data_IF_248668448034
#
_entry.id   IF_248668448034
#
_cell.length_a   1.000
_cell.length_b   1.000
_cell.length_c   1.000
_cell.angle_alpha   90.00
_cell.angle_beta   90.00
_cell.angle_gamma   90.00
#
_symmetry.space_group_name_H-M   'P 1'
#
loop_
_entity.id
_entity.type
_entity.pdbx_description
1 polymer ?
#
# COMPACT_ATOMS: atom_id res chain seq x y z
N UNK A 1 -1.11 29.94 9.92
CA UNK A 1 -2.00 28.51 9.20
C UNK A 1 -1.86 27.68 10.00
N UNK A 2 -2.76 26.93 10.78
CA UNK A 2 -2.87 25.85 11.99
C UNK A 2 -3.55 24.39 11.15
N UNK A 3 -2.66 23.76 10.55
CA UNK A 3 -3.03 22.74 9.86
C UNK A 3 -3.32 21.59 10.67
N UNK A 4 -4.55 21.18 10.52
CA UNK A 4 -5.36 19.93 11.29
C UNK A 4 -4.35 19.16 10.97
N UNK A 5 -3.96 18.43 12.31
CA UNK A 5 -3.30 16.92 12.37
C UNK A 5 -4.10 15.65 12.01
N UNK A 6 -3.99 15.12 11.03
CA UNK A 6 -4.76 13.74 10.91
C UNK A 6 -3.85 13.02 11.79
N UNK A 7 -5.04 12.40 12.50
CA UNK A 7 -4.88 11.09 13.48
C UNK A 7 -5.08 9.81 12.90
N UNK A 8 -4.62 9.07 13.22
CA UNK A 8 -5.25 6.97 12.79
C UNK A 8 -6.42 7.25 13.14
N UNK A 9 -7.61 7.44 13.88
CA UNK A 9 -8.78 7.39 13.99
C UNK A 9 -9.39 8.03 13.19
N UNK A 10 -8.95 9.39 11.96
CA UNK A 10 -9.79 10.01 11.16
C UNK A 10 -9.72 8.69 9.86
N UNK A 11 -8.82 7.63 9.76
CA UNK A 11 -8.64 6.46 8.58
C UNK A 11 -9.46 5.25 9.35
N UNK A 12 -10.34 5.10 10.34
CA UNK A 12 -11.02 3.82 11.16
C UNK A 12 -12.39 3.72 10.38
N UNK A 13 -12.35 2.79 10.34
CA UNK A 13 -14.15 2.01 9.68
C UNK A 13 -14.20 3.43 8.08
N UNK A 14 -13.44 3.28 7.49
CA UNK A 14 -13.61 4.36 6.11
C UNK A 14 -12.72 3.58 4.90
N UNK A 15 -13.41 3.63 4.29
CA UNK A 15 -12.38 3.29 2.62
C UNK A 15 -12.39 4.70 2.20
N UNK A 16 -10.46 4.49 2.03
CA UNK A 16 -10.48 5.90 1.30
C UNK A 16 -10.08 5.66 -0.01
N UNK A 17 -10.43 6.72 -1.36
CA UNK A 17 -9.88 6.38 -2.32
C UNK A 17 -8.71 7.11 -2.71
N UNK A 18 -7.84 6.57 -2.97
CA UNK A 18 -6.62 7.61 -4.01
C UNK A 18 -4.94 6.94 -3.73
N UNK A 19 -4.10 7.37 -4.23
CA UNK A 19 -2.99 6.38 -4.17
C UNK A 19 -2.58 6.09 -2.95
N UNK A 20 -2.20 4.74 -2.23
CA UNK A 20 -2.16 4.48 -1.61
C UNK A 20 -0.94 4.70 -0.66
N UNK A 21 0.50 5.17 -1.46
CA UNK A 21 1.22 6.02 -1.17
C UNK A 21 1.30 7.43 -0.57
N UNK A 22 0.45 8.17 -0.96
CA UNK A 22 0.01 9.36 -0.25
C UNK A 22 -1.10 9.11 0.95
N UNK A 23 -1.92 8.24 0.73
CA UNK A 23 -3.06 8.31 1.61
C UNK A 23 -2.01 7.48 3.16
N UNK A 24 -1.04 6.67 2.91
CA UNK A 24 0.03 6.18 4.53
C UNK A 24 0.61 7.68 4.73
N UNK A 25 1.29 8.06 3.85
CA UNK A 25 2.05 9.56 4.35
C UNK A 25 1.24 10.06 5.10
N UNK A 26 -0.05 10.57 5.10
CA UNK A 26 -0.67 11.68 6.52
C UNK A 26 -0.88 10.67 7.57
N UNK A 27 -1.07 9.44 7.64
CA UNK A 27 -0.51 8.80 8.85
C UNK A 27 0.37 8.50 9.90
N UNK A 28 0.31 8.51 10.84
CA UNK A 28 1.63 9.13 11.90
C UNK A 28 1.83 7.66 11.50
N UNK A 29 3.76 7.42 12.39
CA UNK A 29 4.38 6.19 12.17
C UNK A 29 3.58 5.40 13.50
N UNK A 30 3.70 4.04 13.75
CA UNK A 30 3.35 3.16 14.32
C UNK A 30 1.65 3.36 14.56
N UNK A 31 1.00 3.56 13.35
CA UNK A 31 -0.24 3.86 13.34
C UNK A 31 -1.35 2.42 13.22
N UNK A 32 -0.81 1.44 13.16
CA UNK A 32 -1.63 0.33 12.31
C UNK A 32 -0.74 -0.86 13.09
N UNK A 33 -1.72 -1.83 13.47
CA UNK A 33 -0.96 -3.10 14.29
C UNK A 33 -0.91 -4.26 13.21
N UNK A 34 -1.95 -4.19 12.02
CA UNK A 34 -2.18 -5.19 11.17
C UNK A 34 -2.00 -4.75 9.53
N UNK A 35 -1.00 -5.36 8.23
CA UNK A 35 -1.37 -4.25 7.26
C UNK A 35 -1.66 -5.76 6.04
N UNK A 36 -2.72 -5.83 5.67
CA UNK A 36 -3.32 -7.18 4.55
C UNK A 36 -3.10 -6.05 3.34
N UNK A 37 -2.47 -6.89 2.50
CA UNK A 37 -2.30 -6.35 1.09
C UNK A 37 -2.05 -7.21 -0.11
N UNK A 38 -2.87 -6.88 -1.00
CA UNK A 38 -2.94 -7.37 -2.44
C UNK A 38 -2.56 -6.41 -3.46
N UNK A 39 -1.31 -5.88 -3.65
CA UNK A 39 -0.92 -5.32 -4.89
C UNK A 39 -0.91 -6.05 -6.13
N UNK A 40 -0.39 -4.72 -7.26
CA UNK A 40 -0.25 -5.35 -8.41
C UNK A 40 0.44 -6.00 -8.93
N UNK A 41 1.08 -7.27 -9.27
CA UNK A 41 1.77 -8.34 -9.59
C UNK A 41 2.61 -8.11 -10.48
N UNK A 42 2.83 -7.17 -11.42
CA UNK A 42 3.77 -6.64 -12.34
C UNK A 42 3.56 -7.73 -13.69
N UNK A 43 2.56 -8.02 -13.46
CA UNK A 43 2.70 -8.67 -14.75
C UNK A 43 1.54 -8.04 -16.31
N UNK A 44 1.50 -6.95 -16.03
CA UNK A 44 0.96 -6.02 -17.44
C UNK A 44 -0.69 -6.66 -17.25
N UNK A 45 -1.50 -7.30 -16.63
CA UNK A 45 -2.62 -8.06 -16.73
C UNK A 45 -3.71 -6.73 -17.66
N UNK A 46 -4.16 -7.85 -18.28
CA UNK A 46 -5.42 -7.54 -19.47
C UNK A 46 -6.21 -7.96 -19.54
N UNK A 47 -7.78 -7.71 -18.65
CA UNK A 47 -9.14 -8.39 -18.78
C UNK A 47 -9.59 -8.83 -20.20
N UNK A 48 -10.18 -9.68 -20.54
CA UNK A 48 -10.99 -10.06 -22.07
C UNK A 48 -11.42 -8.80 -22.31
N UNK A 49 -12.00 -7.88 -21.33
CA UNK A 49 -12.61 -6.75 -21.38
C UNK A 49 -11.92 -5.43 -22.11
N UNK A 50 -10.28 -5.92 -21.87
CA UNK A 50 -9.51 -4.75 -21.81
C UNK A 50 -9.31 -4.08 -21.06
N UNK A 51 -9.76 -4.31 -19.56
CA UNK A 51 -9.76 -3.47 -18.92
C UNK A 51 -8.17 -4.08 -18.36
N UNK A 52 -7.19 -2.69 -18.14
CA UNK A 52 -5.81 -3.13 -17.09
C UNK A 52 -5.56 -2.68 -15.86
N UNK A 53 -5.31 -3.87 -14.86
CA UNK A 53 -4.71 -3.42 -13.13
C UNK A 53 -3.50 -1.98 -13.42
N UNK A 54 -4.21 -0.99 -13.00
CA UNK A 54 -3.01 0.48 -12.69
C UNK A 54 -2.04 0.28 -12.07
N UNK A 55 -0.34 0.47 -12.81
CA UNK A 55 0.65 0.25 -12.49
C UNK A 55 0.93 -0.87 -12.35
N UNK A 56 0.31 -1.97 -12.99
CA UNK A 56 0.76 -3.24 -12.97
C UNK A 56 1.71 -3.78 -13.95
N UNK A 57 2.71 -2.73 -14.85
CA UNK A 57 2.84 -2.66 -16.04
C UNK A 57 4.69 -1.97 -15.33
N UNK A 58 4.97 -1.92 -14.39
CA UNK A 58 6.12 -0.94 -13.46
C UNK A 58 6.35 -1.37 -12.16
N UNK A 59 7.33 -1.50 -11.73
CA UNK A 59 7.68 -1.75 -9.98
C UNK A 59 8.13 -0.19 -9.39
N UNK A 60 7.83 0.75 -10.28
CA UNK A 60 7.90 1.99 -9.11
C UNK A 60 7.62 2.49 -7.96
N UNK A 61 6.03 1.90 -8.05
CA UNK A 61 5.45 2.17 -6.73
C UNK A 61 5.70 0.99 -5.49
N UNK A 62 6.81 0.01 -5.97
CA UNK A 62 6.48 -1.27 -4.74
C UNK A 62 7.55 -0.66 -3.40
N UNK A 63 8.89 -0.25 -3.54
CA UNK A 63 9.14 0.25 -2.97
C UNK A 63 8.81 1.10 -1.97
N UNK A 64 8.29 2.44 -2.66
CA UNK A 64 7.46 3.41 -1.54
C UNK A 64 6.80 2.63 -1.23
N UNK A 65 6.01 2.01 -1.53
CA UNK A 65 4.66 1.62 -0.61
C UNK A 65 5.09 0.37 0.41
N UNK A 66 6.19 -0.25 0.49
CA UNK A 66 6.54 -1.28 1.52
C UNK A 66 7.02 -0.04 2.23
N UNK A 67 8.17 1.25 1.95
CA UNK A 67 8.57 2.32 2.90
C UNK A 67 7.54 2.33 3.93
N UNK A 68 6.74 2.89 3.57
CA UNK A 68 5.63 3.72 3.70
C UNK A 68 4.96 2.28 5.47
N UNK A 69 4.80 1.37 4.51
CA UNK A 69 3.96 0.37 5.45
C UNK A 69 4.58 -0.32 6.26
N UNK A 70 6.37 -0.22 6.28
CA UNK A 70 6.82 -0.67 7.20
C UNK A 70 6.78 0.68 7.94
N UNK A 71 6.57 1.75 8.23
CA UNK A 71 6.63 3.25 8.52
C UNK A 71 5.64 3.40 9.62
N UNK A 72 4.25 2.82 8.99
CA UNK A 72 3.16 3.07 9.76
C UNK A 72 2.88 1.95 10.21
N UNK A 73 3.72 0.51 10.42
CA UNK A 73 3.35 -0.69 11.20
C UNK A 73 4.02 -0.44 12.63
N UNK A 74 3.06 -0.71 13.73
CA UNK A 74 3.80 -0.74 14.91
C UNK A 74 4.73 -1.80 15.41
N UNK A 75 5.48 -1.60 16.58
CA UNK A 75 6.14 -2.98 17.11
C UNK A 75 5.44 -3.61 17.13
N UNK A 76 6.01 -4.79 16.89
CA UNK A 76 4.91 -6.37 16.75
C UNK A 76 4.15 -6.67 16.27
N UNK A 77 3.67 -5.23 15.56
CA UNK A 77 2.97 -5.63 13.81
C UNK A 77 3.25 -6.57 12.90
N UNK A 78 2.41 -7.04 12.14
CA UNK A 78 3.01 -7.93 11.66
C UNK A 78 1.86 -7.10 9.80
N UNK A 79 2.78 -7.66 9.02
CA UNK A 79 1.89 -7.56 7.35
C UNK A 79 1.93 -8.37 6.29
N UNK A 80 1.07 -8.75 5.70
CA UNK A 80 0.70 -10.16 4.96
C UNK A 80 0.66 -9.27 3.61
N UNK A 81 1.42 -9.86 2.79
CA UNK A 81 1.12 -9.46 1.29
C UNK A 81 1.08 -10.25 0.12
N UNK A 82 0.04 -10.62 -0.42
CA UNK A 82 0.15 -11.19 -2.01
C UNK A 82 1.15 -10.71 -2.75
N UNK A 83 1.36 -11.27 -3.49
CA UNK A 83 2.61 -10.94 -4.66
C UNK A 83 2.45 -11.78 -5.99
N UNK A 84 2.83 -11.17 -7.25
CA UNK A 84 3.26 -12.33 -8.21
C UNK A 84 4.28 -13.26 -8.23
N UNK A 85 4.41 -14.67 -8.15
CA UNK A 85 5.28 -15.36 -7.76
C UNK A 85 6.75 -15.29 -8.89
N UNK A 86 6.40 -15.56 -10.16
CA UNK A 86 7.34 -14.47 -11.34
C UNK A 86 8.53 -13.63 -10.98
N UNK A 87 8.07 -13.02 -9.93
CA UNK A 87 8.78 -11.53 -9.59
C UNK A 87 9.49 -11.37 -7.73
N UNK A 88 8.92 -12.89 -7.46
CA UNK A 88 9.80 -12.82 -6.07
C UNK A 88 11.11 -12.02 -5.92
N UNK A 89 11.63 -11.75 -6.93
CA UNK A 89 13.10 -10.87 -6.14
C UNK A 89 12.90 -9.51 -6.49
N UNK A 90 11.50 -8.94 -6.43
CA UNK A 90 11.08 -7.50 -6.11
C UNK A 90 10.28 -7.94 -4.61
N UNK A 91 9.92 -8.28 -4.39
CA UNK A 91 9.09 -8.64 -3.60
C UNK A 91 10.08 -9.09 -1.93
N UNK A 92 10.72 -9.64 -2.47
CA UNK A 92 11.46 -10.63 -1.57
C UNK A 92 12.98 -10.37 -0.93
#
# INVERSE_FOLDING_TARGET
MTGKTTTATDFRNTIRNGDSVQLMRALPRNAVDFILTDPPYLVNYTGRDGRKVRNDDNARWLRPAFNQMHRVLKWGGFAVSFYGWNRIDLFA
#
